data_IF_757703413835
#
_entry.id   IF_757703413835
#
_cell.length_a   1.000
_cell.length_b   1.000
_cell.length_c   1.000
_cell.angle_alpha   90.00
_cell.angle_beta   90.00
_cell.angle_gamma   90.00
#
_symmetry.space_group_name_H-M   'P 1'
#
loop_
_entity.id
_entity.type
_entity.pdbx_description
1 polymer ?
#
# COMPACT_ATOMS: atom_id res chain seq x y z
N UNK A 1 -13.37 -0.60 -34.28
CA UNK A 1 -12.74 -0.10 -32.71
C UNK A 1 -11.74 1.12 -32.79
N UNK A 2 -12.65 2.23 -32.08
CA UNK A 2 -12.04 3.21 -32.25
C UNK A 2 -10.63 3.04 -31.50
N UNK A 3 -9.53 3.26 -32.05
CA UNK A 3 -8.03 3.26 -31.49
C UNK A 3 -8.03 4.26 -30.43
N UNK A 4 -8.55 5.20 -30.22
CA UNK A 4 -8.33 6.26 -29.01
C UNK A 4 -9.74 5.89 -27.58
N UNK A 5 -9.96 4.75 -27.57
CA UNK A 5 -11.01 4.09 -26.54
C UNK A 5 -9.80 2.78 -25.52
N UNK A 6 -8.81 2.39 -26.74
CA UNK A 6 -7.66 1.46 -26.24
C UNK A 6 -6.76 2.14 -25.31
N UNK A 7 -6.50 2.75 -25.19
CA UNK A 7 -5.66 3.31 -24.43
C UNK A 7 -5.47 3.31 -22.60
N UNK A 8 -7.09 3.19 -22.50
CA UNK A 8 -7.50 3.55 -21.49
C UNK A 8 -7.06 1.55 -20.99
N UNK A 9 -7.92 0.73 -21.21
CA UNK A 9 -7.78 -0.45 -20.86
C UNK A 9 -6.09 -1.14 -20.98
N UNK A 10 -5.04 -0.38 -21.91
CA UNK A 10 -4.18 -0.41 -22.13
C UNK A 10 -2.86 0.21 -20.46
N UNK A 11 -3.29 0.82 -20.54
CA UNK A 11 -2.87 2.10 -19.67
C UNK A 11 -3.11 1.47 -18.11
N UNK A 12 -4.46 1.31 -18.06
CA UNK A 12 -4.68 0.43 -16.64
C UNK A 12 -4.39 -1.05 -16.79
N UNK A 13 -3.63 -1.75 -17.44
CA UNK A 13 -2.85 -3.09 -17.41
C UNK A 13 -1.47 -2.66 -17.46
N UNK A 14 -1.60 -1.70 -17.92
CA UNK A 14 0.16 -1.82 -17.83
C UNK A 14 0.61 -1.23 -16.21
N UNK A 15 -0.49 -0.36 -15.66
CA UNK A 15 -0.51 0.08 -13.81
C UNK A 15 -0.24 -1.09 -13.26
N UNK A 16 -1.74 -1.59 -13.51
CA UNK A 16 -2.15 -3.16 -12.25
C UNK A 16 -0.75 -3.97 -12.47
N UNK A 17 -0.41 -3.94 -13.98
CA UNK A 17 0.83 -4.61 -14.31
C UNK A 17 1.98 -5.05 -13.47
N UNK A 18 2.34 -3.37 -13.16
CA UNK A 18 4.09 -2.93 -12.72
C UNK A 18 3.37 -3.29 -11.50
N UNK A 19 2.16 -3.09 -10.67
CA UNK A 19 2.06 -2.98 -9.42
C UNK A 19 1.87 -4.48 -8.80
N UNK A 20 1.57 -5.18 -9.65
CA UNK A 20 1.29 -6.69 -8.84
C UNK A 20 1.92 -7.09 -9.33
N UNK A 21 3.34 -6.84 -10.30
CA UNK A 21 4.56 -7.82 -10.19
C UNK A 21 5.87 -6.97 -9.13
N UNK A 22 5.39 -5.88 -8.90
CA UNK A 22 6.20 -5.49 -7.84
C UNK A 22 6.03 -6.50 -6.27
N UNK A 23 4.29 -6.22 -6.23
CA UNK A 23 3.70 -6.65 -4.93
C UNK A 23 4.18 -8.25 -4.91
N UNK A 24 3.36 -8.87 -6.14
CA UNK A 24 3.56 -10.38 -5.73
C UNK A 24 4.75 -11.12 -6.06
N UNK A 25 5.60 -10.30 -7.23
CA UNK A 25 6.59 -11.05 -7.71
C UNK A 25 7.76 -10.73 -7.12
N UNK A 26 8.12 -9.61 -6.52
CA UNK A 26 9.19 -8.88 -5.11
C UNK A 26 8.57 -8.84 -4.12
N UNK A 27 7.72 -9.05 -3.69
CA UNK A 27 7.32 -9.02 -2.16
C UNK A 27 6.92 -7.72 -1.93
N UNK A 28 6.96 -6.63 -2.56
CA UNK A 28 7.07 -5.44 -2.10
C UNK A 28 6.11 -5.00 -1.33
N UNK A 29 6.59 -4.45 -0.36
CA UNK A 29 5.66 -3.69 0.69
C UNK A 29 6.34 -2.19 1.03
N UNK A 30 5.39 -1.28 1.35
CA UNK A 30 6.46 -0.54 1.31
C UNK A 30 7.11 0.21 2.75
N UNK A 31 6.80 -0.62 3.44
CA UNK A 31 7.67 -0.75 4.97
C UNK A 31 9.36 -0.81 4.17
N UNK A 32 10.11 -0.08 5.16
CA UNK A 32 11.56 -0.13 4.89
C UNK A 32 12.44 -0.82 5.63
N UNK A 33 11.50 -2.00 6.45
CA UNK A 33 11.67 -2.82 7.34
C UNK A 33 11.51 -4.31 7.44
N UNK A 34 12.80 -5.19 7.56
CA UNK A 34 12.32 -6.49 7.62
C UNK A 34 12.66 -7.10 8.58
N UNK A 35 11.70 -7.91 9.28
CA UNK A 35 12.01 -8.78 10.29
C UNK A 35 11.76 -9.98 10.23
N UNK A 36 12.75 -11.19 11.11
CA UNK A 36 12.80 -12.36 11.12
C UNK A 36 12.46 -12.75 12.11
N UNK A 37 12.28 -13.83 13.20
CA UNK A 37 12.81 -14.48 14.54
C UNK A 37 12.70 -15.74 13.95
N UNK A 38 14.31 -16.09 14.12
CA UNK A 38 14.63 -17.63 14.20
C UNK A 38 15.79 -18.41 15.35
N UNK A 39 15.71 -19.62 15.57
CA UNK A 39 16.48 -19.78 16.74
C UNK A 39 16.71 -19.03 18.12
N UNK A 40 15.49 -18.30 18.48
CA UNK A 40 16.08 -17.77 19.49
C UNK A 40 16.36 -15.95 19.27
N UNK A 41 16.85 -16.15 17.83
CA UNK A 41 17.30 -14.42 17.81
C UNK A 41 16.19 -13.66 17.05
N UNK A 42 16.40 -12.45 17.43
CA UNK A 42 15.12 -11.79 16.70
C UNK A 42 15.99 -10.88 16.01
N UNK A 43 15.90 -11.01 14.59
CA UNK A 43 16.88 -9.78 13.42
C UNK A 43 15.74 -8.94 13.12
N UNK A 44 16.45 -7.96 12.96
CA UNK A 44 15.66 -6.37 12.16
C UNK A 44 16.41 -6.01 11.33
N UNK A 45 16.46 -5.68 10.79
CA UNK A 45 16.78 -5.11 9.39
C UNK A 45 15.94 -3.62 8.47
N UNK A 46 16.83 -2.42 8.95
CA UNK A 46 16.32 -0.88 8.94
C UNK A 46 16.78 -0.16 8.05
N UNK A 47 16.70 -0.58 6.66
CA UNK A 47 17.47 1.11 5.98
C UNK A 47 19.16 0.32 5.48
N UNK A 48 19.52 -1.02 5.86
CA UNK A 48 20.59 -1.98 5.11
C UNK A 48 21.17 -1.74 6.72
N UNK A 49 20.96 -1.29 8.18
CA UNK A 49 21.24 -1.51 9.40
C UNK A 49 20.46 -2.66 9.53
N UNK A 50 21.33 -4.08 10.57
CA UNK A 50 20.45 -4.72 11.12
C UNK A 50 20.92 -5.12 12.33
N UNK A 51 19.94 -5.35 13.20
CA UNK A 51 20.05 -5.65 15.36
C UNK A 51 19.92 -7.20 15.21
N UNK A 52 20.32 -8.07 15.99
CA UNK A 52 20.08 -8.95 16.48
C UNK A 52 19.79 -9.03 17.90
N UNK A 53 18.90 -9.44 18.75
CA UNK A 53 18.34 -9.60 19.58
C UNK A 53 17.68 -11.21 20.24
N UNK A 54 17.99 -11.04 21.87
CA UNK A 54 17.20 -12.57 22.01
C UNK A 54 15.93 -11.97 22.13
N UNK A 55 14.92 -13.30 20.76
CA UNK A 55 13.51 -13.11 21.06
C UNK A 55 13.03 -13.29 22.39
N UNK A 56 13.29 -14.35 23.49
CA UNK A 56 12.81 -14.79 24.69
C UNK A 56 13.03 -13.73 25.75
N UNK A 57 13.87 -12.58 25.82
CA UNK A 57 14.14 -11.87 26.53
C UNK A 57 12.91 -10.22 26.04
N UNK A 58 12.78 -10.25 24.64
CA UNK A 58 11.98 -9.24 24.21
C UNK A 58 10.70 -9.69 23.64
N UNK A 59 10.18 -10.94 23.72
CA UNK A 59 9.34 -11.90 23.07
C UNK A 59 7.86 -10.42 23.17
N UNK A 60 7.49 -9.53 23.80
CA UNK A 60 6.08 -8.71 23.24
C UNK A 60 6.55 -7.48 22.68
N UNK A 61 7.91 -7.23 22.11
CA UNK A 61 7.99 -6.49 21.22
C UNK A 61 8.36 -7.12 19.93
N UNK A 62 8.80 -8.25 19.97
CA UNK A 62 8.88 -8.68 18.69
C UNK A 62 7.47 -9.26 18.11
N UNK A 63 7.03 -10.04 19.12
CA UNK A 63 5.36 -9.65 18.46
C UNK A 63 4.99 -8.95 17.96
N UNK A 64 4.67 -7.57 18.76
CA UNK A 64 4.23 -6.02 18.17
C UNK A 64 5.14 -5.84 17.23
N UNK A 65 6.23 -5.78 16.55
CA UNK A 65 7.10 -5.62 15.21
C UNK A 65 6.20 -6.80 14.46
N UNK A 66 6.00 -7.96 14.51
CA UNK A 66 5.24 -8.75 13.57
C UNK A 66 3.81 -8.30 13.29
N UNK A 67 3.35 -7.65 13.99
CA UNK A 67 1.66 -7.72 13.96
C UNK A 67 1.31 -6.70 13.31
N UNK A 68 2.20 -5.47 13.63
CA UNK A 68 2.76 -4.28 13.07
C UNK A 68 3.17 -4.40 11.07
N UNK A 69 3.95 -5.19 10.74
CA UNK A 69 4.54 -5.77 9.99
C UNK A 69 3.04 -6.15 8.80
N UNK A 70 2.76 -7.21 9.59
CA UNK A 70 1.24 -8.09 8.70
C UNK A 70 0.29 -7.07 8.55
N UNK A 71 -0.07 -5.75 9.94
CA UNK A 71 -0.74 -4.83 9.27
C UNK A 71 -1.06 -4.20 8.09
N UNK A 72 0.70 -4.10 8.10
CA UNK A 72 1.10 -3.22 6.76
C UNK A 72 0.65 -3.72 5.54
N UNK A 73 1.24 -5.25 5.28
CA UNK A 73 0.61 -5.95 4.11
C UNK A 73 -1.01 -6.35 3.94
N UNK A 74 -1.40 -6.37 5.03
CA UNK A 74 -2.87 -6.22 4.23
C UNK A 74 -3.33 -4.79 4.75
N UNK A 75 -2.87 -3.89 4.88
CA UNK A 75 -3.30 -2.44 4.31
C UNK A 75 -2.66 -2.12 2.64
N UNK A 76 -1.10 -2.81 2.63
CA UNK A 76 -0.93 -2.52 0.89
C UNK A 76 -1.67 -3.24 0.10
N UNK A 77 -2.12 -4.53 0.40
CA UNK A 77 -3.19 -5.40 -0.29
C UNK A 77 -4.24 -4.82 -0.38
N UNK A 78 -5.25 -4.42 0.50
CA UNK A 78 -5.88 -3.21 0.39
C UNK A 78 -6.27 -2.50 -0.76
N UNK A 79 -4.94 -1.37 -0.58
CA UNK A 79 -4.88 -0.41 -1.57
C UNK A 79 -4.82 -0.82 -2.63
N UNK A 80 -4.02 -2.11 -2.90
CA UNK A 80 -3.77 -2.37 -4.17
C UNK A 80 -5.17 -2.78 -5.06
N UNK A 81 -6.18 -3.16 -4.42
CA UNK A 81 -7.77 -3.79 -4.82
C UNK A 81 -8.44 -2.84 -4.90
N UNK A 82 -8.19 -1.29 -3.90
CA UNK A 82 -8.86 0.23 -4.19
C UNK A 82 -8.22 0.96 -5.29
N UNK A 83 -6.99 0.88 -5.80
CA UNK A 83 -6.47 1.50 -6.40
C UNK A 83 -6.95 0.55 -8.21
N UNK A 84 -7.19 -0.78 -7.87
CA UNK A 84 -7.30 -1.29 -9.32
C UNK A 84 -8.89 -1.47 -9.13
N UNK A 85 -9.66 -1.00 -8.33
CA UNK A 85 -11.19 -0.68 -8.58
C UNK A 85 -11.84 0.86 -9.14
N UNK A 86 -10.32 1.47 -8.02
CA UNK A 86 -11.01 3.09 -8.91
C UNK A 86 -10.19 3.66 -10.34
N UNK A 87 -8.71 2.83 -10.42
CA UNK A 87 -7.98 3.57 -11.61
C UNK A 87 -8.84 3.46 -12.80
N UNK A 88 -9.90 2.64 -13.21
CA UNK A 88 -10.52 2.93 -14.36
C UNK A 88 -11.55 4.30 -14.16
N UNK A 89 -12.07 4.36 -13.13
CA UNK A 89 -12.87 5.98 -12.48
C UNK A 89 -12.11 6.80 -13.07
N UNK A 90 -11.05 6.51 -12.54
CA UNK A 90 -10.28 7.74 -13.05
C UNK A 90 -9.40 8.31 -14.31
N UNK A 91 -9.17 7.31 -15.03
CA UNK A 91 -8.88 7.19 -16.56
C UNK A 91 -10.06 7.85 -17.68
N UNK A 92 -11.65 7.52 -16.94
CA UNK A 92 -12.82 7.62 -17.45
C UNK A 92 -12.91 9.06 -17.09
N UNK A 93 -12.57 9.65 -16.10
CA UNK A 93 -12.27 11.14 -15.70
C UNK A 93 -11.75 11.97 -16.57
N UNK A 94 -11.02 11.71 -17.00
CA UNK A 94 -9.95 12.18 -18.51
C UNK A 94 -10.47 12.75 -19.55
N UNK A 95 -11.44 12.04 -19.49
CA UNK A 95 -11.95 11.48 -21.16
C UNK A 95 -13.55 12.03 -20.95
N UNK A 96 -14.12 13.08 -20.98
CA UNK A 96 -15.82 13.38 -20.72
C UNK A 96 -16.63 12.44 -21.86
N UNK A 97 -16.56 12.28 -22.89
CA UNK A 97 -17.03 11.55 -23.87
C UNK A 97 -17.19 10.30 -23.72
N UNK A 98 -16.37 9.61 -23.03
CA UNK A 98 -16.54 8.08 -23.21
C UNK A 98 -16.47 7.59 -21.48
N UNK A 99 -16.67 8.14 -20.77
CA UNK A 99 -16.42 8.27 -19.36
C UNK A 99 -18.24 6.91 -19.45
N UNK A 100 -18.24 6.16 -18.48
CA UNK A 100 -19.50 5.33 -17.85
C UNK A 100 -20.27 6.01 -17.46
N UNK A 101 -21.86 5.47 -17.48
CA UNK A 101 -23.01 6.67 -16.82
C UNK A 101 -23.41 8.07 -17.78
N UNK A 102 -22.99 8.30 -18.70
CA UNK A 102 -22.61 9.67 -19.79
C UNK A 102 -24.15 10.51 -19.85
N UNK A 103 -24.94 9.43 -20.05
CA UNK A 103 -26.33 9.49 -20.16
C UNK A 103 -27.37 9.52 -18.79
N UNK A 104 -26.53 9.29 -17.97
CA UNK A 104 -27.77 9.51 -16.78
C UNK A 104 -26.88 10.62 -15.76
N UNK A 105 -25.00 10.28 -15.48
CA UNK A 105 -24.36 11.06 -14.45
C UNK A 105 -24.19 12.75 -15.60
N UNK A 106 -23.95 13.62 -15.10
CA UNK A 106 -23.39 15.08 -15.62
C UNK A 106 -21.68 14.78 -15.30
N UNK A 107 -21.17 15.73 -16.09
CA UNK A 107 -19.55 15.10 -15.84
C UNK A 107 -19.18 16.10 -14.64
N UNK A 108 -19.49 17.02 -14.05
CA UNK A 108 -19.07 17.51 -12.71
C UNK A 108 -19.76 16.67 -11.80
N UNK A 109 -20.68 15.90 -11.64
CA UNK A 109 -21.03 14.98 -10.72
C UNK A 109 -20.14 13.99 -10.86
N UNK A 110 -19.87 13.11 -11.89
CA UNK A 110 -18.73 12.26 -12.20
C UNK A 110 -17.78 12.32 -11.59
N UNK A 111 -17.08 13.45 -11.92
CA UNK A 111 -15.60 13.88 -11.82
C UNK A 111 -15.84 13.83 -9.91
N UNK A 112 -16.41 14.78 -9.53
CA UNK A 112 -16.59 15.11 -8.11
C UNK A 112 -16.80 13.95 -7.49
N UNK A 113 -17.28 13.17 -7.73
CA UNK A 113 -17.75 11.26 -6.55
C UNK A 113 -16.44 10.64 -7.03
N UNK A 114 -15.54 11.05 -8.12
CA UNK A 114 -14.28 10.12 -8.17
C UNK A 114 -13.36 10.56 -7.41
N UNK A 115 -13.02 12.39 -8.02
CA UNK A 115 -12.17 12.59 -6.81
C UNK A 115 -12.63 12.56 -5.51
N UNK A 116 -13.93 12.52 -5.03
CA UNK A 116 -14.12 12.43 -3.72
C UNK A 116 -13.51 11.37 -3.04
N UNK A 117 -13.55 10.51 -3.79
CA UNK A 117 -13.60 9.05 -3.41
C UNK A 117 -11.92 8.78 -2.87
N UNK A 118 -11.29 9.07 -4.13
CA UNK A 118 -9.96 9.23 -4.73
C UNK A 118 -9.66 9.98 -2.97
N UNK A 119 -9.78 11.05 -2.94
CA UNK A 119 -9.07 12.22 -2.00
C UNK A 119 -9.38 11.32 -0.67
N UNK A 120 -10.69 10.98 0.03
CA UNK A 120 -11.23 10.48 1.53
C UNK A 120 -10.36 9.17 1.46
N UNK A 121 -10.74 8.18 0.17
CA UNK A 121 -9.48 7.30 0.64
C UNK A 121 -7.84 7.34 1.00
N UNK A 122 -7.11 7.97 -0.08
CA UNK A 122 -6.13 9.07 0.17
C UNK A 122 -5.65 9.42 1.22
N UNK A 123 -6.31 9.93 1.96
CA UNK A 123 -6.28 10.48 3.57
C UNK A 123 -6.87 9.00 4.57
N UNK A 124 -7.43 8.47 4.31
CA UNK A 124 -7.37 7.53 5.26
C UNK A 124 -6.09 6.02 4.65
N UNK A 125 -5.59 6.21 3.99
CA UNK A 125 -4.50 4.99 3.69
C UNK A 125 -3.29 5.71 3.98
N UNK A 126 -2.84 6.84 3.60
CA UNK A 126 -1.66 7.76 4.44
C UNK A 126 -1.75 7.94 5.46
N UNK A 127 -2.89 7.82 6.17
CA UNK A 127 -3.07 8.21 7.78
C UNK A 127 -2.36 6.80 8.82
N UNK A 128 -3.55 5.36 7.56
CA UNK A 128 -2.98 4.15 8.23
C UNK A 128 -1.78 3.80 8.39
N UNK A 129 -0.78 3.99 6.95
CA UNK A 129 0.47 3.67 7.05
C UNK A 129 1.61 4.50 7.62
N UNK A 130 0.95 5.77 8.26
CA UNK A 130 1.86 6.63 9.34
C UNK A 130 1.72 6.21 10.19
N UNK A 131 0.79 5.37 10.90
CA UNK A 131 0.12 5.43 12.07
C UNK A 131 1.22 3.95 12.93
N UNK A 132 0.98 2.88 11.37
CA UNK A 132 1.53 1.71 11.25
C UNK A 132 3.27 2.03 11.64
N UNK A 133 3.98 2.55 10.45
CA UNK A 133 5.11 3.44 10.41
C UNK A 133 5.74 4.17 11.86
N UNK A 134 5.09 4.78 12.31
CA UNK A 134 5.28 5.13 13.90
C UNK A 134 5.50 3.89 15.29
N UNK A 135 4.57 3.31 14.80
CA UNK A 135 4.70 2.02 15.89
C UNK A 135 5.92 1.00 15.60
N UNK A 136 6.76 1.19 13.81
CA UNK A 136 7.11 0.00 13.99
C UNK A 136 8.58 1.03 14.50
N UNK A 137 8.71 2.13 13.91
CA UNK A 137 9.98 3.24 14.29
C UNK A 137 10.04 2.87 15.93
N UNK A 138 9.24 2.96 16.69
CA UNK A 138 9.42 2.81 17.93
C UNK A 138 9.72 1.45 18.87
N UNK A 139 9.29 0.85 18.04
CA UNK A 139 10.34 -0.93 17.98
C UNK A 139 11.42 -0.65 17.80
N UNK A 140 12.17 -0.28 16.30
CA UNK A 140 13.14 -0.18 15.72
C UNK A 140 14.17 0.98 16.93
N UNK A 141 13.49 2.14 17.72
CA UNK A 141 14.22 2.72 18.37
C UNK A 141 14.46 2.23 19.94
N UNK A 142 13.44 1.07 20.37
CA UNK A 142 13.92 0.64 21.64
C UNK A 142 15.42 -0.85 21.26
N UNK A 143 14.79 -1.30 19.82
CA UNK A 143 16.14 -2.57 19.39
C UNK A 143 17.52 -1.17 19.75
N UNK A 144 17.70 -0.36 19.16
CA UNK A 144 18.63 0.40 19.21
C UNK A 144 19.23 0.77 20.65
N UNK A 145 18.25 0.77 21.65
CA UNK A 145 18.65 1.11 22.92
C UNK A 145 19.14 -0.33 23.85
N UNK A 146 18.74 -1.16 23.43
CA UNK A 146 19.03 -2.14 24.30
C UNK A 146 20.46 -3.45 23.17
N UNK A 147 20.42 -2.37 22.12
CA UNK A 147 21.77 -3.55 21.30
C UNK A 147 23.31 -2.60 21.50
#
# INVERSE_FOLDING_TARGET
>A
MNKKLLWIPAVYALIMGILLVATIGFSYTPIPYDHTIEDNTWTVTYKGETWEVSAEEHVNQALQASLANNREHDQWNQDIVLIGALLPFVLFALHKEHRPFRNKVPYGAYIGFTLGLVVLYGIFSISTHMDIHAELKETIDYLWEVS
#
